data_IF_771389337485
#
_entry.id   IF_771389337485
#
_cell.length_a   1.000
_cell.length_b   1.000
_cell.length_c   1.000
_cell.angle_alpha   90.00
_cell.angle_beta   90.00
_cell.angle_gamma   90.00
#
_symmetry.space_group_name_H-M   'P 1'
#
loop_
_entity.id
_entity.type
_entity.pdbx_description
1 polymer ?
#
# COMPACT_ATOMS: atom_id res chain seq x y z
N UNK A 1 -13.54 20.50 39.69
CA UNK A 1 -14.22 19.91 38.70
C UNK A 1 -12.90 18.44 38.00
N UNK A 2 -13.43 17.42 38.78
CA UNK A 2 -12.45 16.34 37.84
C UNK A 2 -12.54 16.37 36.51
N UNK A 3 -11.25 16.16 36.05
CA UNK A 3 -11.17 15.68 34.39
C UNK A 3 -10.93 14.16 34.24
N UNK A 4 -11.88 13.65 33.56
CA UNK A 4 -11.65 12.00 33.01
C UNK A 4 -11.07 12.20 31.59
N UNK A 5 -9.90 11.25 31.50
CA UNK A 5 -9.09 11.39 30.41
C UNK A 5 -9.38 9.88 29.67
N UNK A 6 -10.13 9.54 28.97
CA UNK A 6 -10.18 8.26 28.20
C UNK A 6 -9.20 8.09 26.71
N UNK A 7 -7.90 6.83 26.45
CA UNK A 7 -7.32 6.59 25.41
C UNK A 7 -7.56 5.24 24.68
N UNK A 8 -7.64 5.12 23.39
CA UNK A 8 -8.25 4.36 22.66
C UNK A 8 -7.15 4.25 21.53
N UNK A 9 -6.58 2.81 21.57
CA UNK A 9 -6.00 2.41 20.04
C UNK A 9 -6.30 1.77 19.30
N UNK A 10 -6.27 2.24 18.09
CA UNK A 10 -6.71 1.24 16.91
C UNK A 10 -5.35 0.93 15.75
N UNK A 11 -5.55 -0.65 15.92
CA UNK A 11 -4.32 -0.96 14.59
C UNK A 11 -5.43 -0.64 13.11
N UNK A 12 -4.74 -0.24 12.29
CA UNK A 12 -5.30 -0.10 11.16
C UNK A 12 -4.43 -0.97 9.95
N UNK A 13 -5.38 -1.47 9.14
CA UNK A 13 -4.66 -2.42 8.16
C UNK A 13 -4.61 -1.40 6.56
N UNK A 14 -4.16 -1.69 5.74
CA UNK A 14 -3.80 -1.34 4.71
C UNK A 14 -4.83 -1.79 3.41
N UNK A 15 -5.50 -0.79 2.98
CA UNK A 15 -6.94 -1.23 2.20
C UNK A 15 -6.89 -0.63 0.96
N UNK A 16 -7.86 -0.62 0.13
CA UNK A 16 -8.30 -0.22 -1.48
C UNK A 16 -8.46 1.37 -1.26
N UNK A 17 -7.78 2.07 -1.95
CA UNK A 17 -7.93 3.90 -1.70
C UNK A 17 -7.00 4.42 -0.60
N UNK A 18 -6.50 3.77 -0.08
CA UNK A 18 -5.15 4.46 0.89
C UNK A 18 -4.40 4.81 -0.50
N UNK A 19 -3.72 6.10 0.52
CA UNK A 19 -2.60 6.67 -0.36
C UNK A 19 -1.15 6.08 0.47
N UNK A 20 -0.32 5.58 -0.93
CA UNK A 20 0.76 5.60 -0.90
C UNK A 20 1.83 6.52 -1.91
N UNK A 21 3.08 6.94 -1.06
CA UNK A 21 4.47 7.41 -1.83
C UNK A 21 5.94 6.45 -1.94
N UNK A 22 5.92 6.74 -2.67
CA UNK A 22 7.75 6.52 -2.83
C UNK A 22 8.96 8.03 -2.58
N UNK A 23 9.76 7.37 -1.99
CA UNK A 23 10.85 8.42 -1.65
C UNK A 23 11.25 9.30 -2.74
N UNK A 24 10.94 9.10 -3.50
CA UNK A 24 11.36 10.52 -4.91
C UNK A 24 10.39 10.97 -5.69
N UNK A 25 9.14 11.05 -4.96
CA UNK A 25 8.18 12.08 -4.95
C UNK A 25 6.92 11.51 -5.94
N UNK A 26 7.04 9.73 -5.92
CA UNK A 26 6.00 9.18 -6.89
C UNK A 26 4.62 8.99 -5.89
N UNK A 27 3.93 9.28 -6.29
CA UNK A 27 2.30 9.26 -5.20
C UNK A 27 1.10 8.35 -5.95
N UNK A 28 0.61 7.29 -5.60
CA UNK A 28 -0.12 6.57 -5.96
C UNK A 28 -1.73 6.29 -4.88
N UNK A 29 -2.82 5.47 -5.17
CA UNK A 29 -3.34 5.08 -4.27
C UNK A 29 -3.77 3.66 -4.90
N UNK A 30 -3.71 2.89 -3.84
CA UNK A 30 -3.62 1.20 -3.72
C UNK A 30 -5.53 1.50 -4.45
N UNK A 31 -4.67 0.31 -5.90
CA UNK A 31 -6.17 -0.01 -6.70
C UNK A 31 -7.24 -1.02 -6.83
N UNK A 32 -6.02 -2.55 -6.15
CA UNK A 32 -6.59 -3.38 -5.97
C UNK A 32 -5.82 -4.39 -4.99
N UNK A 33 -6.08 -4.96 -4.30
CA UNK A 33 -5.15 -5.93 -3.50
C UNK A 33 -5.26 -7.14 -4.00
N UNK A 34 -4.57 -7.98 -4.81
CA UNK A 34 -4.59 -9.39 -5.16
C UNK A 34 -4.24 -10.44 -4.21
N UNK A 35 -4.41 -11.97 -4.50
CA UNK A 35 -4.30 -12.85 -3.85
C UNK A 35 -2.92 -12.94 -4.48
N UNK A 36 -1.58 -14.12 -3.65
CA UNK A 36 -0.66 -14.31 -4.04
C UNK A 36 -0.55 -14.55 -5.35
N UNK A 37 -1.28 -15.60 -5.81
CA UNK A 37 -0.89 -16.66 -6.70
C UNK A 37 -1.57 -15.91 -7.78
N UNK A 38 -2.54 -14.70 -7.87
CA UNK A 38 -2.82 -13.84 -9.28
C UNK A 38 -1.11 -12.87 -9.42
N UNK A 39 -0.32 -12.70 -8.68
CA UNK A 39 0.60 -11.85 -8.91
C UNK A 39 1.89 -12.41 -9.69
N UNK A 40 2.33 -11.40 -11.08
CA UNK A 40 3.34 -11.82 -11.76
C UNK A 40 4.68 -12.85 -10.61
N UNK A 41 5.04 -13.61 -11.42
CA UNK A 41 5.78 -14.67 -10.67
C UNK A 41 7.95 -14.19 -11.40
N UNK A 42 8.63 -14.47 -10.44
CA UNK A 42 10.59 -14.19 -10.96
C UNK A 42 10.51 -15.58 -11.21
N UNK A 43 11.69 -16.26 -12.18
CA UNK A 43 11.78 -17.48 -12.55
C UNK A 43 12.17 -18.24 -11.77
N UNK A 44 12.51 -17.83 -10.14
CA UNK A 44 12.58 -18.64 -8.96
C UNK A 44 11.09 -19.17 -7.81
N UNK A 45 10.37 -17.94 -9.11
CA UNK A 45 8.87 -18.83 -8.45
C UNK A 45 7.54 -18.13 -7.60
N UNK A 46 9.18 -16.64 -7.08
CA UNK A 46 8.53 -15.94 -6.31
C UNK A 46 7.60 -14.66 -6.14
N UNK A 47 6.61 -14.52 -5.75
CA UNK A 47 5.16 -13.24 -6.49
C UNK A 47 6.48 -11.96 -6.40
N UNK A 48 5.61 -11.45 -6.89
CA UNK A 48 6.11 -9.91 -6.45
C UNK A 48 4.94 -9.04 -5.94
N UNK A 49 5.44 -7.90 -4.91
CA UNK A 49 4.68 -7.37 -3.93
C UNK A 49 3.56 -6.44 -4.41
N UNK A 50 4.29 -5.64 -5.51
CA UNK A 50 3.64 -4.61 -5.93
C UNK A 50 4.24 -4.46 -7.35
N UNK A 51 3.00 -3.80 -8.32
CA UNK A 51 3.14 -3.55 -9.56
C UNK A 51 3.10 -1.61 -9.86
N UNK A 52 3.79 -1.07 -10.68
CA UNK A 52 4.10 0.36 -10.82
C UNK A 52 3.32 0.57 -12.30
N UNK A 53 3.36 1.75 -12.85
CA UNK A 53 3.07 2.32 -14.09
C UNK A 53 4.32 2.88 -14.72
N UNK A 54 5.01 2.34 -15.36
CA UNK A 54 6.08 2.95 -16.27
C UNK A 54 5.84 4.14 -16.77
N UNK A 55 5.17 4.29 -17.34
CA UNK A 55 4.75 5.66 -17.89
C UNK A 55 4.99 7.09 -17.08
N UNK A 56 5.44 6.90 -15.72
CA UNK A 56 5.14 8.00 -14.67
C UNK A 56 6.79 8.41 -14.96
N UNK A 57 7.66 7.98 -15.31
CA UNK A 57 9.21 8.25 -15.19
C UNK A 57 9.40 9.26 -16.65
N UNK A 58 8.96 8.78 -17.88
CA UNK A 58 9.34 9.44 -19.18
C UNK A 58 8.64 10.67 -18.86
N UNK A 59 7.85 11.36 -18.46
CA UNK A 59 6.96 12.29 -17.83
C UNK A 59 7.31 14.36 -18.75
#
# INVERSE_FOLDING_TARGET
PEIIRVYISQKREIKVGDKVAGRHGNKGIISKILPRQDMPYLQDGRPVDMVFNPLGVPS
#
